data_IF_457789576838
#
_entry.id   IF_457789576838
#
_cell.length_a   1.000
_cell.length_b   1.000
_cell.length_c   1.000
_cell.angle_alpha   90.00
_cell.angle_beta   90.00
_cell.angle_gamma   90.00
#
_symmetry.space_group_name_H-M   'P 1'
#
loop_
_entity.id
_entity.type
_entity.pdbx_description
1 polymer ?
#
# COMPACT_ATOMS: atom_id res chain seq x y z
N UNK A 1 68.36 -32.50 -0.54
CA UNK A 1 67.88 -31.87 -1.39
C UNK A 1 66.10 -31.56 -0.81
N UNK A 2 65.68 -31.11 -1.25
CA UNK A 2 64.09 -29.81 -0.66
C UNK A 2 63.41 -30.51 -1.25
N UNK A 3 62.30 -30.95 -0.28
CA UNK A 3 60.87 -30.90 -0.59
C UNK A 3 60.00 -30.74 0.23
N UNK A 4 59.67 -29.58 0.20
CA UNK A 4 58.71 -28.45 0.85
C UNK A 4 58.44 -27.08 0.21
N UNK A 5 57.71 -27.61 -0.63
CA UNK A 5 56.91 -26.13 -0.65
C UNK A 5 55.23 -26.66 -1.74
N UNK A 6 54.48 -27.22 -1.31
CA UNK A 6 53.16 -27.11 -2.16
C UNK A 6 52.03 -27.55 -1.04
N UNK A 7 51.59 -26.79 0.08
CA UNK A 7 49.95 -27.17 0.55
C UNK A 7 49.86 -26.29 1.28
N UNK A 8 49.57 -25.16 0.53
CA UNK A 8 49.04 -23.75 1.36
C UNK A 8 48.69 -23.01 -0.27
N UNK A 9 47.53 -22.89 -0.57
CA UNK A 9 46.72 -22.27 -1.30
C UNK A 9 45.57 -22.96 -2.01
N UNK A 10 44.92 -23.81 -0.78
CA UNK A 10 43.45 -24.06 -1.00
C UNK A 10 42.59 -23.22 0.25
N UNK A 11 43.24 -22.94 0.98
CA UNK A 11 41.91 -22.90 2.26
C UNK A 11 41.44 -20.89 2.19
N UNK A 12 42.24 -20.16 1.57
CA UNK A 12 41.66 -18.88 1.09
C UNK A 12 40.87 -18.58 0.35
N UNK A 13 40.48 -19.51 -0.51
CA UNK A 13 39.34 -19.07 -1.36
C UNK A 13 37.91 -19.37 -1.01
N UNK A 14 37.39 -20.23 0.09
CA UNK A 14 36.44 -20.19 0.59
C UNK A 14 35.68 -19.51 1.56
N UNK A 15 36.88 -18.79 1.98
CA UNK A 15 36.48 -17.02 3.11
C UNK A 15 35.89 -16.38 2.47
N UNK A 16 36.19 -16.13 1.11
CA UNK A 16 35.77 -14.79 0.52
C UNK A 16 34.15 -14.99 -0.35
N UNK A 17 33.90 -16.01 -0.73
CA UNK A 17 32.31 -16.26 -1.20
C UNK A 17 31.21 -16.25 -0.23
N UNK A 18 31.40 -16.17 1.06
CA UNK A 18 30.21 -16.34 1.98
C UNK A 18 29.90 -14.65 2.43
N UNK A 19 31.20 -13.49 2.09
CA UNK A 19 30.85 -12.10 2.85
C UNK A 19 30.02 -11.29 2.06
N UNK A 20 30.33 -11.75 0.49
CA UNK A 20 29.51 -10.47 -0.15
C UNK A 20 28.15 -10.86 -0.66
N UNK A 21 27.00 -11.80 -0.02
CA UNK A 21 25.92 -11.48 -0.61
C UNK A 21 25.03 -11.21 0.92
N UNK A 22 25.74 -10.48 1.97
CA UNK A 22 25.04 -9.76 2.82
C UNK A 22 25.12 -8.05 2.73
N UNK A 23 25.72 -7.26 1.60
CA UNK A 23 25.85 -6.31 1.30
C UNK A 23 25.32 -5.14 0.69
N UNK A 24 24.38 -6.24 0.07
CA UNK A 24 23.71 -5.88 -1.19
C UNK A 24 21.64 -5.99 -0.86
N UNK A 25 21.69 -5.69 0.25
CA UNK A 25 20.43 -5.21 0.81
C UNK A 25 20.64 -3.55 0.23
N UNK A 26 19.96 -3.02 -0.85
CA UNK A 26 19.30 -1.71 -0.62
C UNK A 26 19.69 -1.30 0.93
N UNK A 27 19.80 -0.33 1.56
CA UNK A 27 19.43 0.16 2.73
C UNK A 27 18.19 0.67 2.49
N UNK A 28 16.68 -0.06 2.82
CA UNK A 28 15.74 0.33 2.79
C UNK A 28 15.62 1.48 3.94
N UNK A 29 14.96 2.81 2.99
CA UNK A 29 14.94 3.93 3.61
C UNK A 29 14.06 3.87 5.18
N UNK A 30 14.48 3.92 6.19
CA UNK A 30 14.50 3.66 7.63
C UNK A 30 13.25 4.32 6.99
N UNK A 31 11.92 3.23 7.47
CA UNK A 31 10.86 3.62 7.61
C UNK A 31 10.02 4.46 8.74
N UNK A 32 10.31 5.94 8.50
CA UNK A 32 10.27 6.72 10.17
C UNK A 32 8.87 7.52 10.06
N UNK A 33 7.59 6.36 10.61
CA UNK A 33 6.76 7.33 11.51
C UNK A 33 6.83 8.20 12.20
N UNK A 34 6.62 9.45 11.91
CA UNK A 34 6.82 11.10 12.43
C UNK A 34 5.17 11.26 13.23
N UNK A 35 5.47 11.04 14.33
CA UNK A 35 4.35 11.93 15.34
C UNK A 35 3.71 13.03 14.91
N UNK A 36 2.62 12.89 14.54
CA UNK A 36 1.75 13.80 14.38
C UNK A 36 0.13 13.66 14.05
N UNK A 37 -0.81 14.90 14.18
CA UNK A 37 -1.98 14.70 14.06
C UNK A 37 -2.54 15.23 13.06
N UNK A 38 -3.11 14.53 12.51
CA UNK A 38 -4.35 15.24 10.63
C UNK A 38 -5.54 15.11 11.09
N UNK A 39 -5.90 16.23 10.81
CA UNK A 39 -7.45 17.09 11.31
C UNK A 39 -7.92 16.75 9.83
N UNK A 40 -8.38 15.34 9.64
CA UNK A 40 -8.97 14.61 8.15
C UNK A 40 -10.31 15.69 7.87
N UNK A 41 -11.10 16.23 8.75
CA UNK A 41 -12.45 17.32 8.77
C UNK A 41 -11.86 18.09 7.85
N UNK A 42 -10.52 18.67 7.86
CA UNK A 42 -10.14 19.90 6.86
C UNK A 42 -9.79 19.45 5.59
N UNK A 43 -9.42 18.13 5.44
CA UNK A 43 -8.82 17.79 4.34
C UNK A 43 -9.52 18.07 3.18
N UNK A 44 -9.56 18.60 2.21
CA UNK A 44 -10.58 18.67 1.14
C UNK A 44 -10.08 18.94 -0.17
N UNK A 45 -10.64 18.22 -1.16
CA UNK A 45 -9.83 18.89 -2.71
C UNK A 45 -8.25 19.23 -2.58
N UNK A 46 -7.44 19.91 -3.30
CA UNK A 46 -6.15 19.92 -2.95
C UNK A 46 -5.16 19.95 -1.98
N UNK A 47 -5.83 19.88 -0.72
CA UNK A 47 -5.26 19.11 0.31
C UNK A 47 -5.12 17.68 0.73
N UNK A 48 -6.06 17.36 0.04
CA UNK A 48 -5.66 15.57 0.15
C UNK A 48 -4.16 15.42 -1.41
N UNK A 49 -4.96 16.06 -2.22
CA UNK A 49 -3.48 15.68 -3.30
C UNK A 49 -4.43 16.12 -4.85
N UNK A 50 -3.83 16.65 -5.82
CA UNK A 50 -4.32 16.69 -7.37
C UNK A 50 -4.86 15.09 -7.39
N UNK A 51 -6.04 14.74 -8.19
CA UNK A 51 -6.77 13.72 -8.95
C UNK A 51 -5.80 12.93 -9.76
N UNK A 52 -5.86 11.65 -9.35
CA UNK A 52 -5.23 11.09 -10.44
C UNK A 52 -5.94 11.11 -11.66
N UNK A 53 -5.84 10.07 -12.54
CA UNK A 53 -6.52 9.74 -14.05
C UNK A 53 -7.57 8.98 -13.77
N UNK A 54 -7.72 8.05 -12.42
CA UNK A 54 -8.97 7.61 -12.30
C UNK A 54 -9.85 8.57 -11.28
N UNK A 55 -9.51 9.74 -10.86
CA UNK A 55 -10.64 10.46 -10.58
C UNK A 55 -10.57 10.71 -9.17
N UNK A 56 -9.77 9.89 -8.61
CA UNK A 56 -9.37 9.80 -6.92
C UNK A 56 -8.19 10.83 -6.47
N UNK A 57 -8.35 11.44 -5.50
CA UNK A 57 -7.25 12.06 -4.73
C UNK A 57 -6.78 10.93 -3.63
N UNK A 58 -5.64 10.94 -3.36
CA UNK A 58 -5.45 10.41 -2.50
C UNK A 58 -3.35 10.78 -1.78
N UNK A 59 -3.56 10.97 -0.28
CA UNK A 59 -2.49 10.97 0.25
C UNK A 59 -1.97 10.22 1.09
N UNK A 60 -0.74 9.51 1.00
CA UNK A 60 -0.13 8.91 1.70
C UNK A 60 0.68 9.19 2.95
N UNK A 61 -0.03 8.98 4.19
CA UNK A 61 0.95 9.55 5.12
C UNK A 61 1.80 8.62 6.49
N UNK A 62 1.31 7.31 6.16
CA UNK A 62 2.24 6.59 6.44
C UNK A 62 2.53 5.28 5.63
N UNK A 63 3.88 5.00 5.38
CA UNK A 63 4.45 3.99 4.60
C UNK A 63 5.25 3.12 5.55
N UNK A 64 5.22 2.23 5.88
CA UNK A 64 6.19 0.96 6.17
C UNK A 64 6.17 -0.14 6.05
N UNK A 65 6.97 -0.91 6.64
CA UNK A 65 7.38 -2.67 5.78
C UNK A 65 5.96 -2.95 6.07
N UNK A 66 5.51 -2.81 6.74
CA UNK A 66 4.17 -3.92 6.93
C UNK A 66 2.62 -3.12 6.32
N UNK A 67 2.43 -1.50 6.03
CA UNK A 67 1.29 -1.06 5.97
C UNK A 67 1.73 0.05 5.40
N UNK A 68 0.57 0.64 4.44
CA UNK A 68 0.32 1.89 4.40
C UNK A 68 -0.94 2.68 4.86
N UNK A 69 -0.78 4.08 4.95
CA UNK A 69 -2.42 4.70 5.80
C UNK A 69 -2.36 5.69 5.13
N UNK A 70 -3.43 6.21 4.22
CA UNK A 70 -3.53 7.40 3.50
C UNK A 70 -5.42 7.74 3.58
N UNK A 71 -5.42 9.47 3.40
CA UNK A 71 -6.58 9.51 3.01
C UNK A 71 -7.15 9.27 1.49
N UNK A 72 -8.16 8.88 1.07
CA UNK A 72 -8.65 8.43 0.06
C UNK A 72 -10.01 9.82 -0.41
N UNK A 73 -10.15 9.93 -1.37
CA UNK A 73 -11.33 11.32 -0.85
C UNK A 73 -11.99 11.06 -2.98
N UNK A 74 -12.75 10.23 -3.63
CA UNK A 74 -13.35 10.10 -5.01
C UNK A 74 -14.14 8.93 -5.04
N UNK A 75 -14.37 8.34 -6.22
CA UNK A 75 -15.36 7.36 -6.73
C UNK A 75 -14.75 6.28 -7.71
N UNK A 76 -13.29 5.41 -7.15
CA UNK A 76 -12.71 4.87 -7.90
C UNK A 76 -13.73 3.98 -8.73
N UNK A 77 -13.17 3.23 -10.05
CA UNK A 77 -13.63 2.61 -10.91
C UNK A 77 -13.63 0.61 -9.76
N UNK A 78 -14.55 0.23 -9.98
CA UNK A 78 -14.42 -1.50 -9.47
C UNK A 78 -13.19 -1.91 -9.95
N UNK A 79 -12.62 -2.72 -8.93
CA UNK A 79 -11.41 -2.91 -9.15
C UNK A 79 -10.99 -4.42 -8.07
N UNK A 80 -10.01 -4.87 -8.36
CA UNK A 80 -9.19 -5.31 -6.79
C UNK A 80 -7.59 -5.39 -6.87
N UNK A 81 -7.46 -5.24 -5.56
CA UNK A 81 -5.45 -5.49 -5.13
C UNK A 81 -5.38 -7.48 -5.32
N UNK A 82 -4.04 -7.15 -6.14
CA UNK A 82 -3.97 -8.68 -5.99
C UNK A 82 -2.92 -9.43 -4.38
N UNK A 83 -2.46 -8.65 -4.03
CA UNK A 83 -1.48 -8.48 -3.34
C UNK A 83 -1.96 -8.21 -2.00
N UNK A 84 -2.24 -7.22 -1.69
CA UNK A 84 -2.87 -6.26 -0.38
C UNK A 84 -4.09 -6.42 -0.32
N UNK A 85 -4.46 -6.73 1.17
CA UNK A 85 -5.71 -6.32 1.70
C UNK A 85 -5.69 -4.90 2.03
N UNK A 86 -7.40 -4.22 1.83
CA UNK A 86 -7.58 -3.13 2.43
C UNK A 86 -8.85 -2.87 3.56
N UNK A 87 -8.34 -1.89 3.97
CA UNK A 87 -9.48 -1.48 5.39
C UNK A 87 -9.87 0.30 5.22
N UNK A 88 -10.83 -0.01 4.88
CA UNK A 88 -11.22 1.23 4.41
C UNK A 88 -12.27 1.69 5.88
N UNK A 89 -12.03 3.20 6.69
CA UNK A 89 -12.83 4.04 7.49
C UNK A 89 -13.21 4.90 7.14
N UNK A 90 -14.76 4.82 7.08
CA UNK A 90 -15.53 5.58 5.95
C UNK A 90 -15.85 6.59 7.22
N UNK A 91 -14.89 8.17 6.36
CA UNK A 91 -14.95 9.68 7.16
C UNK A 91 -16.50 10.49 6.65
N UNK A 92 -16.81 10.44 5.27
CA UNK A 92 -17.36 11.57 4.90
C UNK A 92 -18.46 10.74 3.42
N UNK A 93 -19.05 11.35 3.00
CA UNK A 93 -20.01 10.21 1.80
C UNK A 93 -21.00 9.51 2.08
N UNK A 94 -21.48 9.03 1.57
CA UNK A 94 -22.70 8.16 1.26
C UNK A 94 -22.79 7.38 0.54
N UNK A 95 -23.13 6.23 0.30
CA UNK A 95 -23.42 5.59 -1.03
C UNK A 95 -23.12 3.94 -1.43
N UNK A 96 -23.02 3.53 -2.62
CA UNK A 96 -23.05 2.05 -2.63
C UNK A 96 -21.38 2.00 -3.30
N UNK A 97 -21.04 0.76 -2.82
CA UNK A 97 -19.86 0.35 -3.62
C UNK A 97 -20.03 -1.24 -3.35
N UNK A 98 -19.40 -1.78 -4.60
CA UNK A 98 -19.04 -3.44 -4.63
C UNK A 98 -17.53 -3.88 -3.47
N UNK A 99 -18.26 -5.21 -3.13
CA UNK A 99 -17.85 -5.72 -2.06
C UNK A 99 -17.77 -7.39 -2.45
N UNK A 100 -16.72 -7.42 -3.34
CA UNK A 100 -17.19 -9.18 -3.67
C UNK A 100 -18.23 -9.23 -4.53
N UNK A 101 -19.09 -10.39 -5.00
CA UNK A 101 -20.46 -9.78 -5.67
C UNK A 101 -21.23 -9.22 -6.14
N UNK A 102 -21.30 -8.13 -4.58
CA UNK A 102 -22.10 -7.34 -4.05
C UNK A 102 -22.25 -6.18 -3.92
N UNK A 103 -22.93 -5.11 -4.17
CA UNK A 103 -23.24 -3.76 -3.73
C UNK A 103 -23.99 -3.82 -2.36
N UNK A 104 -23.01 -2.82 -1.67
CA UNK A 104 -23.30 -2.57 -0.54
C UNK A 104 -23.31 -1.02 -0.11
N UNK A 105 -24.13 -0.65 1.12
CA UNK A 105 -24.30 0.67 1.48
C UNK A 105 -23.68 1.24 2.06
N UNK A 106 -22.93 2.29 2.02
CA UNK A 106 -21.83 2.51 3.05
C UNK A 106 -22.32 4.15 3.58
N UNK A 107 -21.66 4.59 4.60
CA UNK A 107 -21.91 5.73 5.37
C UNK A 107 -20.50 6.21 6.31
N UNK A 108 -20.73 7.16 6.51
CA UNK A 108 -19.43 7.50 7.74
C UNK A 108 -19.60 6.70 9.20
N UNK A 109 -18.63 6.84 9.50
CA UNK A 109 -18.13 5.80 10.79
C UNK A 109 -18.34 3.96 10.47
N UNK A 110 -18.22 3.69 8.93
CA UNK A 110 -18.58 2.65 8.67
C UNK A 110 -17.14 1.72 8.46
N UNK A 111 -16.49 0.78 9.11
CA UNK A 111 -15.35 0.10 8.84
C UNK A 111 -15.42 -1.13 7.64
N UNK A 112 -14.89 -0.93 6.52
CA UNK A 112 -15.35 -1.70 5.18
C UNK A 112 -13.77 -2.61 5.17
N UNK A 113 -13.84 -4.29 5.92
CA UNK A 113 -12.80 -5.23 5.47
C UNK A 113 -12.57 -5.98 3.96
N UNK A 114 -11.32 -5.28 3.53
CA UNK A 114 -11.60 -6.00 1.83
C UNK A 114 -10.02 -6.88 2.01
N UNK A 115 -10.81 -8.55 1.91
CA UNK A 115 -9.33 -8.90 1.77
C UNK A 115 -8.98 -8.83 0.20
N UNK A 116 -6.99 -9.46 -0.02
CA UNK A 116 -6.85 -9.64 -1.17
C UNK A 116 -7.46 -10.21 -1.98
N UNK A 117 -7.62 -10.03 -3.76
CA UNK A 117 -8.22 -10.38 -4.57
C UNK A 117 -9.79 -9.94 -4.44
N UNK A 118 -10.45 -9.05 -3.20
CA UNK A 118 -11.70 -9.33 -3.28
C UNK A 118 -12.20 -7.84 -4.48
N UNK A 119 -13.33 -8.54 -5.23
CA UNK A 119 -13.15 -6.81 -5.93
C UNK A 119 -14.06 -6.01 -5.46
N UNK A 120 -13.99 -4.85 -5.24
CA UNK A 120 -14.26 -3.33 -4.58
C UNK A 120 -15.00 -2.06 -5.28
N UNK A 121 -15.19 -1.19 -4.76
CA UNK A 121 -15.39 0.19 -5.12
C UNK A 121 -16.43 0.30 -6.36
N UNK A 122 -16.13 0.68 -7.91
CA UNK A 122 -17.07 0.85 -8.22
C UNK A 122 -18.45 1.87 -7.57
N UNK A 123 -17.74 2.61 -6.94
CA UNK A 123 -18.25 3.95 -6.08
C UNK A 123 -19.52 4.50 -6.73
N UNK A 124 -20.53 4.78 -6.53
CA UNK A 124 -21.93 5.23 -6.68
C UNK A 124 -22.51 5.91 -5.84
N UNK A 125 -21.87 7.33 -5.18
CA UNK A 125 -22.26 8.38 -3.97
C UNK A 125 -23.26 8.82 -4.40
N UNK A 126 -23.87 9.16 -2.93
CA UNK A 126 -25.48 9.74 -3.28
C UNK A 126 -25.51 11.27 -3.50
N UNK A 127 -24.09 11.79 -3.64
CA UNK A 127 -23.48 13.07 -3.66
C UNK A 127 -21.79 13.36 -4.30
N UNK A 128 -21.45 14.03 -3.71
CA UNK A 128 -20.10 13.89 -4.67
C UNK A 128 -19.10 13.03 -4.54
N UNK A 129 -18.44 12.97 -3.84
CA UNK A 129 -17.61 11.32 -3.19
C UNK A 129 -17.73 10.82 -1.80
N UNK A 130 -16.95 10.11 -1.81
CA UNK A 130 -16.93 8.83 -0.54
C UNK A 130 -15.36 9.62 -0.04
N UNK A 131 -15.22 9.75 1.26
CA UNK A 131 -13.72 10.38 1.85
C UNK A 131 -13.17 8.85 2.50
N UNK A 132 -12.52 8.28 2.71
CA UNK A 132 -12.10 7.25 3.56
C UNK A 132 -10.84 7.94 4.11
N UNK A 133 -10.26 6.68 5.46
CA UNK A 133 -8.94 6.30 5.58
C UNK A 133 -8.85 5.13 4.85
N UNK A 134 -7.75 4.43 4.35
CA UNK A 134 -7.17 3.26 3.61
C UNK A 134 -6.02 3.22 4.30
N UNK A 135 -6.08 2.24 4.41
CA UNK A 135 -5.16 0.83 5.51
C UNK A 135 -4.90 -0.34 4.58
N UNK A 136 -3.52 -0.15 3.68
CA UNK A 136 -2.83 -1.38 3.00
C UNK A 136 -1.83 -2.12 3.97
N UNK A 137 -2.14 -3.80 3.60
CA UNK A 137 -1.36 -4.26 4.60
C UNK A 137 -1.32 -5.66 3.58
N UNK A 138 0.19 -6.16 3.40
CA UNK A 138 1.06 -5.03 2.96
C UNK A 138 0.92 -3.73 2.06
N UNK A 139 1.97 -3.32 2.17
CA UNK A 139 1.89 -1.88 1.14
C UNK A 139 1.92 -2.53 -0.44
N UNK A 140 0.83 -1.05 -0.58
CA UNK A 140 0.46 -1.44 -2.09
C UNK A 140 1.58 -1.33 -3.14
N UNK A 141 1.66 -2.58 -4.01
CA UNK A 141 2.78 -2.15 -4.85
C UNK A 141 2.64 -1.54 -6.17
N UNK A 142 2.57 -0.63 -7.19
CA UNK A 142 2.63 -0.07 -8.55
C UNK A 142 1.64 -0.98 -8.98
N UNK A 143 1.90 -1.95 -9.69
CA UNK A 143 1.09 -3.14 -10.52
C UNK A 143 -0.23 -3.86 -9.39
N UNK A 144 -0.30 -3.90 -8.30
CA UNK A 144 -1.42 -4.17 -8.09
C UNK A 144 -2.72 -4.46 -7.86
N UNK A 145 -2.98 -3.04 -8.35
CA UNK A 145 -4.60 -2.91 -8.79
C UNK A 145 -4.35 -3.74 -10.20
N UNK A 146 -5.81 -4.18 -10.47
CA UNK A 146 -6.43 -4.82 -11.28
C UNK A 146 -8.29 -4.07 -11.53
N UNK A 147 -7.98 -3.28 -12.29
CA UNK A 147 -9.15 -2.69 -12.75
C UNK A 147 -10.29 -3.78 -13.11
N UNK A 148 -11.93 -3.73 -12.70
CA UNK A 148 -12.64 -4.80 -13.33
C UNK A 148 -13.87 -4.32 -14.14
N UNK A 149 -14.16 -4.80 -15.67
CA UNK A 149 -15.27 -4.15 -16.19
C UNK A 149 -16.83 -4.24 -15.48
#
# INVERSE_FOLDING_TARGET
MNRIATTISLVAAFAAGCGVTHLLRPALAADTITAQVIHTGELEGDAISAKNAGGMRNKTYVSVDGATISIQDGNPPKHLHANAHEIQYILEGTGTIWLGDKEVRVKPGDLVIIPKGTPHAGTKPDGRTIKAIAIKTPPQAPDDVKLLN
#
